data_IF_165654132121
#
_entry.id   IF_165654132121
#
_cell.length_a   1.000
_cell.length_b   1.000
_cell.length_c   1.000
_cell.angle_alpha   90.00
_cell.angle_beta   90.00
_cell.angle_gamma   90.00
#
_symmetry.space_group_name_H-M   'P 1'
#
loop_
_entity.id
_entity.type
_entity.pdbx_description
1 polymer ?
#
# COMPACT_ATOMS: atom_id res chain seq x y z
N UNK A 1 10.88 34.54 -19.12
CA UNK A 1 12.33 34.12 -18.31
C UNK A 1 12.70 34.70 -17.43
N UNK A 2 12.46 34.29 -16.09
CA UNK A 2 13.00 34.88 -15.17
C UNK A 2 14.63 33.90 -15.05
N UNK A 3 15.73 34.71 -15.00
CA UNK A 3 16.95 34.15 -14.84
C UNK A 3 17.35 34.15 -13.51
N UNK A 4 17.03 33.07 -12.77
CA UNK A 4 18.04 33.31 -11.30
C UNK A 4 19.08 33.10 -11.20
N UNK A 5 20.06 33.73 -10.94
CA UNK A 5 21.66 33.43 -10.26
C UNK A 5 21.82 33.22 -8.87
N UNK A 6 22.27 32.13 -8.67
CA UNK A 6 22.03 31.63 -6.84
C UNK A 6 23.26 32.34 -7.03
N UNK A 7 22.88 33.09 -5.74
CA UNK A 7 24.33 34.22 -5.01
C UNK A 7 24.13 33.55 -3.23
N UNK A 8 23.58 32.55 -2.89
CA UNK A 8 23.72 32.05 -1.52
C UNK A 8 24.48 30.55 -1.35
N UNK A 9 25.40 30.35 -0.49
CA UNK A 9 25.97 29.17 -0.26
C UNK A 9 24.39 28.28 -0.10
N UNK A 10 24.18 27.29 -1.30
CA UNK A 10 23.17 26.55 -1.35
C UNK A 10 23.03 25.48 0.25
N UNK A 11 21.72 25.75 0.77
CA UNK A 11 21.37 24.93 2.05
C UNK A 11 20.57 23.93 1.86
N UNK A 12 21.06 22.76 1.13
CA UNK A 12 20.55 21.83 0.31
C UNK A 12 21.11 20.19 0.83
N UNK A 13 19.87 19.41 0.96
CA UNK A 13 20.23 17.83 1.27
C UNK A 13 20.77 16.73 0.08
N UNK A 14 22.60 17.47 0.03
CA UNK A 14 23.30 16.96 -1.22
C UNK A 14 22.95 15.45 -2.08
N UNK A 15 22.25 14.40 -1.00
CA UNK A 15 22.39 13.31 -1.79
C UNK A 15 21.05 13.52 -2.90
N UNK A 16 20.05 14.67 -3.00
CA UNK A 16 18.96 14.80 -3.80
C UNK A 16 19.35 15.75 -5.05
N UNK A 17 20.67 15.88 -4.94
CA UNK A 17 21.23 17.66 -5.57
C UNK A 17 21.64 16.78 -6.89
N UNK A 18 21.17 17.74 -8.09
CA UNK A 18 21.48 16.59 -9.63
C UNK A 18 22.85 17.82 -10.01
N UNK A 19 23.52 16.36 -10.45
CA UNK A 19 25.27 17.07 -11.04
C UNK A 19 25.55 18.29 -11.21
N UNK A 20 24.46 19.20 -11.93
CA UNK A 20 25.53 20.26 -12.92
C UNK A 20 25.16 21.12 -10.99
N UNK A 21 24.42 20.98 -10.36
CA UNK A 21 24.65 21.97 -9.07
C UNK A 21 25.86 21.63 -8.02
N UNK A 22 26.48 20.54 -8.32
CA UNK A 22 27.58 19.95 -7.33
C UNK A 22 29.01 20.06 -8.10
N UNK A 23 28.85 21.10 -9.42
CA UNK A 23 30.04 21.03 -9.69
C UNK A 23 30.67 22.49 -9.25
N UNK A 24 31.95 22.75 -9.35
CA UNK A 24 32.54 24.00 -8.52
C UNK A 24 32.81 25.55 -9.80
N UNK A 25 31.99 24.89 -10.63
CA UNK A 25 31.85 26.52 -11.60
C UNK A 25 30.33 26.68 -11.12
N UNK A 26 30.60 28.16 -11.33
CA UNK A 26 29.71 29.58 -10.60
C UNK A 26 28.48 29.10 -12.11
N UNK A 27 27.02 28.43 -11.49
CA UNK A 27 25.98 28.13 -12.03
C UNK A 27 25.18 29.43 -12.62
N UNK A 28 25.00 30.17 -13.52
CA UNK A 28 24.94 30.89 -14.31
C UNK A 28 23.36 31.11 -14.62
N UNK A 29 22.90 29.91 -14.44
CA UNK A 29 21.28 29.41 -14.87
C UNK A 29 21.40 27.69 -14.29
N UNK A 30 20.20 28.15 -13.54
CA UNK A 30 19.15 27.24 -12.81
C UNK A 30 18.09 26.91 -13.64
N UNK A 31 18.23 25.68 -13.99
CA UNK A 31 16.79 24.96 -14.59
C UNK A 31 16.43 24.13 -14.21
N UNK A 32 14.60 24.21 -14.23
CA UNK A 32 13.48 23.03 -13.70
C UNK A 32 14.18 21.62 -14.39
N UNK A 33 14.95 20.96 -14.69
CA UNK A 33 15.48 19.98 -15.43
C UNK A 33 16.42 19.40 -13.74
N UNK A 34 16.63 20.13 -12.92
CA UNK A 34 17.32 19.89 -11.61
C UNK A 34 16.65 19.20 -10.27
N UNK A 35 15.11 19.60 -10.50
CA UNK A 35 13.93 19.42 -9.83
C UNK A 35 13.34 18.11 -10.20
N UNK A 36 13.72 17.81 -11.47
CA UNK A 36 13.75 16.29 -12.19
C UNK A 36 14.72 15.06 -11.94
N UNK A 37 15.32 15.24 -11.86
CA UNK A 37 16.60 14.64 -11.12
C UNK A 37 16.23 14.43 -9.58
N UNK A 38 15.86 15.38 -8.65
CA UNK A 38 15.64 15.24 -7.38
C UNK A 38 14.60 14.30 -7.40
N UNK A 39 13.45 14.43 -8.13
CA UNK A 39 12.42 13.37 -7.97
C UNK A 39 12.94 12.03 -8.61
N UNK A 40 13.67 11.70 -9.28
CA UNK A 40 14.30 10.79 -9.84
C UNK A 40 14.82 9.76 -8.69
N UNK A 41 15.85 10.23 -7.78
CA UNK A 41 16.42 10.03 -6.73
C UNK A 41 15.45 9.45 -5.94
N UNK A 42 14.28 10.65 -5.41
CA UNK A 42 13.20 10.06 -4.56
C UNK A 42 12.72 8.90 -4.43
N UNK A 43 12.23 8.64 -6.05
CA UNK A 43 11.42 7.41 -6.26
C UNK A 43 12.89 6.34 -6.48
N UNK A 44 13.61 6.68 -6.77
CA UNK A 44 14.88 5.52 -6.76
C UNK A 44 15.02 5.03 -5.22
N UNK A 45 14.56 5.76 -4.34
CA UNK A 45 14.61 5.58 -3.03
C UNK A 45 13.12 5.19 -2.02
N UNK A 46 12.07 5.49 -2.56
CA UNK A 46 10.79 5.07 -2.66
C UNK A 46 10.94 3.54 -2.72
N UNK A 47 11.52 2.98 -3.66
CA UNK A 47 11.37 1.80 -4.57
C UNK A 47 12.87 0.99 -4.08
N UNK A 48 13.76 1.24 -3.38
CA UNK A 48 14.86 0.66 -2.63
C UNK A 48 14.36 -0.72 -2.01
N UNK A 49 14.63 -1.81 -2.61
CA UNK A 49 14.54 -3.45 -2.46
C UNK A 49 13.25 -3.67 -2.97
N UNK A 50 12.57 -3.18 -3.90
CA UNK A 50 11.13 -3.19 -4.24
C UNK A 50 11.22 -3.93 -5.59
N UNK A 51 10.78 -4.72 -5.94
CA UNK A 51 10.93 -5.35 -7.31
C UNK A 51 9.67 -4.16 -8.26
N UNK A 52 10.35 -3.56 -9.63
CA UNK A 52 9.67 -2.33 -9.57
C UNK A 52 9.75 -3.05 -11.61
N UNK A 53 8.81 -2.54 -12.20
CA UNK A 53 8.84 -2.87 -13.22
C UNK A 53 9.50 -2.15 -14.35
N UNK A 54 10.35 -2.78 -15.28
CA UNK A 54 10.85 -2.30 -16.14
C UNK A 54 10.86 -0.35 -16.83
N UNK A 55 9.62 -0.15 -16.60
CA UNK A 55 8.61 0.85 -16.90
C UNK A 55 9.08 1.85 -15.81
N UNK A 56 9.05 1.72 -14.65
CA UNK A 56 9.51 2.04 -13.33
C UNK A 56 10.86 2.70 -13.38
N UNK A 57 11.98 1.53 -13.61
CA UNK A 57 13.09 1.80 -14.06
C UNK A 57 13.94 2.71 -14.98
N UNK A 58 13.23 2.20 -16.47
CA UNK A 58 13.60 3.13 -17.13
C UNK A 58 13.24 4.86 -17.00
N UNK A 59 12.07 4.95 -16.82
CA UNK A 59 11.43 6.23 -15.77
C UNK A 59 12.61 7.35 -14.87
N UNK A 60 13.11 6.30 -13.77
CA UNK A 60 13.66 6.75 -12.63
C UNK A 60 15.43 6.78 -13.23
N UNK A 61 15.66 5.78 -14.81
CA UNK A 61 16.84 6.49 -15.06
C UNK A 61 17.09 7.53 -16.16
N UNK A 62 15.77 8.04 -16.74
CA UNK A 62 15.80 9.03 -17.80
C UNK A 62 15.68 10.38 -16.94
N UNK A 63 15.18 10.66 -15.98
CA UNK A 63 15.05 11.25 -14.61
C UNK A 63 16.34 12.22 -13.74
N UNK A 64 17.20 10.57 -13.53
CA UNK A 64 18.47 10.73 -13.19
C UNK A 64 19.69 11.09 -14.04
N UNK A 65 19.17 11.44 -15.58
CA UNK A 65 20.13 11.69 -16.57
C UNK A 65 21.39 12.59 -15.95
N UNK A 66 23.07 12.45 -16.26
CA UNK A 66 23.57 13.09 -15.96
C UNK A 66 23.50 14.80 -17.05
N UNK A 67 23.30 14.42 -18.14
CA UNK A 67 22.79 15.35 -19.05
C UNK A 67 21.45 16.33 -18.81
N UNK A 68 21.13 17.41 -18.23
CA UNK A 68 19.77 18.09 -18.02
C UNK A 68 19.02 17.48 -18.98
N UNK A 69 19.52 18.33 -20.08
CA UNK A 69 18.50 18.37 -21.84
C UNK A 69 18.22 16.73 -22.02
N UNK A 70 18.92 15.77 -21.29
CA UNK A 70 17.89 14.75 -21.76
C UNK A 70 16.59 13.75 -20.64
N UNK A 71 16.55 14.59 -19.28
CA UNK A 71 15.90 14.82 -18.60
C UNK A 71 14.60 15.54 -19.11
N UNK A 72 13.43 14.57 -19.05
CA UNK A 72 11.87 14.75 -19.06
C UNK A 72 11.29 15.90 -18.27
N UNK A 73 10.40 16.66 -18.64
CA UNK A 73 9.80 17.79 -18.20
C UNK A 73 8.69 16.70 -17.23
N UNK A 74 8.32 17.49 -16.31
CA UNK A 74 7.38 16.90 -15.16
C UNK A 74 5.89 16.63 -15.96
N UNK A 75 5.57 17.23 -17.82
CA UNK A 75 4.61 16.98 -17.66
C UNK A 75 4.94 15.50 -19.02
N UNK A 76 5.86 15.19 -18.94
CA UNK A 76 6.58 14.22 -20.37
C UNK A 76 6.60 13.13 -19.40
N UNK A 77 7.17 13.18 -17.87
CA UNK A 77 7.31 12.38 -16.77
C UNK A 77 5.96 11.53 -16.73
N UNK A 78 5.08 12.18 -16.22
CA UNK A 78 3.29 11.99 -15.79
C UNK A 78 3.13 11.39 -17.36
N UNK A 79 3.09 11.33 -18.19
CA UNK A 79 2.55 10.74 -19.16
C UNK A 79 3.27 9.39 -19.94
N UNK A 80 4.89 9.06 -18.74
CA UNK A 80 5.46 7.76 -19.01
C UNK A 80 4.94 6.55 -18.52
N UNK A 81 5.05 5.76 -19.44
CA UNK A 81 4.16 3.91 -19.18
C UNK A 81 4.46 3.61 -17.47
N UNK A 82 5.05 4.15 -16.89
CA UNK A 82 5.27 4.17 -15.40
C UNK A 82 4.38 4.13 -14.64
N UNK A 83 3.00 5.31 -15.43
CA UNK A 83 2.17 5.69 -14.34
C UNK A 83 1.27 5.35 -15.31
N UNK A 84 1.03 4.72 -16.58
CA UNK A 84 -0.39 4.42 -17.12
C UNK A 84 -0.93 2.51 -16.62
N UNK A 85 -0.56 2.59 -15.17
CA UNK A 85 -0.94 1.73 -14.06
C UNK A 85 -2.70 1.89 -14.65
N UNK A 86 -2.99 0.50 -14.80
CA UNK A 86 -4.52 0.85 -14.03
C UNK A 86 -4.67 1.13 -12.05
N UNK A 87 -5.71 2.11 -12.11
CA UNK A 87 -5.63 2.34 -10.42
C UNK A 87 -5.95 1.02 -9.70
N UNK A 88 -5.32 0.78 -8.51
CA UNK A 88 -5.80 -0.22 -7.61
C UNK A 88 -6.88 0.56 -6.86
N UNK A 89 -8.06 -0.19 -6.67
CA UNK A 89 -9.00 -0.20 -5.82
C UNK A 89 -9.32 -0.25 -4.98
N UNK A 90 -9.69 1.19 -4.30
CA UNK A 90 -9.63 1.50 -2.62
C UNK A 90 -10.92 1.36 -1.97
N UNK A 91 -10.89 0.64 -1.07
CA UNK A 91 -12.24 1.12 -0.07
C UNK A 91 -12.19 1.34 1.68
N UNK A 92 -12.87 1.81 1.76
CA UNK A 92 -12.30 1.80 3.42
C UNK A 92 -13.24 0.79 3.96
N UNK A 93 -12.18 0.74 5.06
CA UNK A 93 -12.42 -0.47 6.24
C UNK A 93 -13.21 0.01 6.99
N UNK A 94 -14.47 -0.95 7.34
CA UNK A 94 -15.43 -0.78 8.45
C UNK A 94 -15.58 -0.32 10.03
N UNK A 95 -14.22 -1.19 10.54
CA UNK A 95 -14.01 -0.62 11.78
C UNK A 95 -13.11 0.57 11.78
N UNK A 96 -12.16 0.40 11.06
CA UNK A 96 -10.55 1.79 11.40
C UNK A 96 -11.43 2.69 10.66
N UNK A 97 -12.11 2.52 9.89
CA UNK A 97 -12.41 3.84 8.97
C UNK A 97 -11.00 4.02 7.48
N UNK A 98 -10.15 3.90 7.64
CA UNK A 98 -8.89 3.45 6.95
C UNK A 98 -9.05 3.44 5.76
N UNK A 99 -8.17 3.86 4.63
CA UNK A 99 -8.35 3.01 2.93
C UNK A 99 -7.23 2.33 2.97
N UNK A 100 -7.88 1.12 2.08
CA UNK A 100 -6.62 0.34 1.74
C UNK A 100 -7.23 -0.74 0.43
N UNK A 101 -6.43 -1.12 -0.71
CA UNK A 101 -6.23 -1.53 -1.53
C UNK A 101 -7.47 -2.56 -1.06
N UNK A 102 -8.06 -3.18 -2.13
CA UNK A 102 -9.59 -3.88 -1.99
C UNK A 102 -9.20 -5.35 -1.94
N UNK A 103 -7.49 -5.69 -1.98
CA UNK A 103 -7.33 -7.30 -1.61
C UNK A 103 -6.44 -7.35 -0.54
N UNK A 104 -6.33 -5.75 0.29
CA UNK A 104 -5.51 -6.09 1.58
C UNK A 104 -7.37 -6.54 2.51
N UNK A 105 -7.86 -6.70 2.30
CA UNK A 105 -8.95 -7.00 3.11
C UNK A 105 -10.23 -8.24 2.10
N UNK A 106 -11.51 -8.24 3.36
CA UNK A 106 -12.33 -9.10 2.88
C UNK A 106 -13.47 -8.28 2.88
N UNK A 107 -14.68 -8.41 2.06
CA UNK A 107 -16.22 -7.89 1.96
C UNK A 107 -17.23 -8.63 2.14
N UNK A 108 -18.33 -8.75 2.86
CA UNK A 108 -19.32 -9.41 2.82
C UNK A 108 -20.09 -8.65 1.53
N UNK A 109 -21.23 -9.47 0.91
CA UNK A 109 -22.06 -9.29 0.40
C UNK A 109 -22.95 -8.09 -0.33
N UNK A 110 -23.06 -7.33 0.68
CA UNK A 110 -23.18 -5.70 0.34
C UNK A 110 -21.91 -4.65 0.12
N UNK A 111 -20.55 -5.39 -0.15
CA UNK A 111 -19.29 -4.65 -0.31
C UNK A 111 -18.97 -4.12 1.72
N UNK A 112 -19.55 -4.28 2.62
CA UNK A 112 -18.77 -3.83 3.78
C UNK A 112 -17.30 -4.42 4.03
N UNK A 113 -16.39 -3.30 3.50
CA UNK A 113 -15.02 -4.08 4.02
C UNK A 113 -14.32 -4.41 5.23
N UNK A 114 -13.80 -4.95 5.52
CA UNK A 114 -12.64 -5.16 6.63
C UNK A 114 -11.21 -5.34 6.13
N UNK A 115 -9.84 -4.67 6.43
CA UNK A 115 -9.07 -5.19 6.45
C UNK A 115 -8.25 -6.10 6.95
N UNK A 116 -7.49 -6.46 6.41
CA UNK A 116 -6.75 -7.91 7.22
C UNK A 116 -6.19 -7.71 8.87
N UNK A 117 -5.91 -6.46 8.72
CA UNK A 117 -5.82 -6.44 10.44
C UNK A 117 -6.94 -6.10 11.52
N UNK A 118 -7.76 -5.68 11.08
CA UNK A 118 -8.84 -5.57 11.53
C UNK A 118 -9.58 -7.08 11.78
N UNK A 119 -9.82 -7.88 10.71
CA UNK A 119 -10.29 -8.91 10.08
C UNK A 119 -9.97 -10.08 11.21
N UNK A 120 -8.43 -10.19 11.52
CA UNK A 120 -7.14 -10.61 12.17
C UNK A 120 -7.72 -10.68 13.95
N UNK A 121 -7.91 -9.30 14.14
CA UNK A 121 -8.33 -8.84 15.46
C UNK A 121 -10.14 -9.59 15.62
N UNK A 122 -10.71 -9.23 14.59
CA UNK A 122 -11.98 -9.88 14.79
C UNK A 122 -12.45 -11.82 15.00
N UNK A 123 -11.43 -12.28 13.90
CA UNK A 123 -11.26 -13.58 14.09
C UNK A 123 -10.84 -14.18 15.67
N UNK A 124 -10.07 -13.10 16.32
CA UNK A 124 -9.15 -13.97 17.10
C UNK A 124 -10.32 -13.19 18.92
N UNK A 125 -11.12 -12.49 18.49
CA UNK A 125 -11.89 -12.05 19.11
C UNK A 125 -13.23 -12.97 19.45
N UNK A 126 -13.61 -13.06 18.47
CA UNK A 126 -14.67 -14.46 17.80
C UNK A 126 -14.38 -15.94 18.60
N UNK A 127 -13.04 -15.91 18.52
CA UNK A 127 -12.53 -17.66 19.18
C UNK A 127 -12.66 -17.56 21.00
N UNK A 128 -12.83 -16.30 21.59
CA UNK A 128 -13.12 -16.65 22.88
C UNK A 128 -14.05 -17.10 23.71
N UNK A 129 -14.12 -18.02 24.27
CA UNK A 129 -15.36 -18.78 24.84
C UNK A 129 -16.17 -17.58 25.33
N UNK A 130 -16.38 -16.08 25.57
CA UNK A 130 -17.44 -15.63 26.24
C UNK A 130 -17.44 -14.73 24.99
N UNK A 131 -17.20 -15.09 23.81
CA UNK A 131 -17.50 -14.65 22.39
C UNK A 131 -18.99 -14.59 21.81
N UNK A 132 -19.80 -12.96 21.35
CA UNK A 132 -20.76 -12.66 21.16
C UNK A 132 -21.23 -12.99 19.72
N UNK A 133 -19.95 -13.08 19.12
CA UNK A 133 -20.31 -13.43 17.33
C UNK A 133 -20.08 -15.12 17.18
N UNK A 134 -20.86 -15.91 16.65
CA UNK A 134 -21.02 -17.48 16.55
C UNK A 134 -20.26 -17.50 14.50
N UNK A 135 -18.94 -17.81 14.82
CA UNK A 135 -18.87 -18.41 13.53
C UNK A 135 -19.21 -19.80 13.04
N UNK A 136 -19.95 -20.05 11.87
CA UNK A 136 -20.64 -21.21 11.37
C UNK A 136 -19.53 -22.68 11.24
N UNK A 137 -19.87 -23.48 10.93
CA UNK A 137 -19.16 -24.76 10.78
C UNK A 137 -18.40 -24.76 9.70
N UNK A 138 -18.34 -24.13 8.68
CA UNK A 138 -17.43 -23.81 7.73
C UNK A 138 -16.61 -22.61 7.44
N UNK A 139 -16.34 -22.18 8.90
CA UNK A 139 -15.68 -21.17 9.00
C UNK A 139 -16.02 -19.57 8.95
N UNK A 140 -17.20 -19.53 8.07
CA UNK A 140 -18.09 -18.14 8.02
C UNK A 140 -18.51 -17.28 8.84
N UNK A 141 -17.98 -16.21 9.09
CA UNK A 141 -18.75 -15.34 10.15
C UNK A 141 -19.72 -13.91 9.58
N UNK A 142 -20.44 -13.67 10.58
CA UNK A 142 -20.79 -12.19 10.27
C UNK A 142 -20.24 -11.30 9.88
N UNK A 143 -21.11 -10.47 8.68
CA UNK A 143 -19.62 -9.00 8.89
C UNK A 143 -19.92 -8.39 10.03
N UNK A 144 -18.84 -8.22 10.10
CA UNK A 144 -18.36 -6.55 11.73
C UNK A 144 -18.84 -5.30 11.32
N UNK A 145 -19.68 -4.92 10.07
CA UNK A 145 -20.43 -3.44 10.19
C UNK A 145 -21.96 -3.79 10.97
N UNK A 146 -22.02 -2.91 11.66
CA UNK A 146 -23.36 -2.77 12.56
C UNK A 146 -24.35 -3.13 11.96
N UNK A 147 -25.59 -3.55 12.24
CA UNK A 147 -26.66 -3.99 11.77
C UNK A 147 -26.49 -4.57 10.21
N UNK A 148 -25.44 -4.99 9.98
CA UNK A 148 -24.79 -6.47 9.04
C UNK A 148 -25.22 -8.16 9.41
N UNK A 149 -26.13 -8.90 8.92
CA UNK A 149 -26.12 -10.15 9.33
C UNK A 149 -25.15 -11.14 8.21
N UNK A 150 -25.18 -10.04 7.11
CA UNK A 150 -24.40 -10.88 5.84
C UNK A 150 -23.10 -11.17 6.41
N UNK A 151 -22.71 -13.07 5.85
CA UNK A 151 -21.78 -13.48 6.07
C UNK A 151 -20.60 -12.87 5.60
N UNK A 152 -18.94 -13.40 5.83
CA UNK A 152 -17.77 -13.36 5.23
C UNK A 152 -17.44 -14.41 5.39
N UNK A 153 -17.69 -15.04 4.04
CA UNK A 153 -16.68 -16.62 3.52
C UNK A 153 -15.42 -17.02 4.49
N UNK A 154 -15.57 -18.45 5.11
CA UNK A 154 -14.56 -18.95 5.75
C UNK A 154 -13.25 -19.12 4.99
N UNK A 155 -13.23 -19.54 3.34
CA UNK A 155 -12.62 -19.27 2.24
C UNK A 155 -11.56 -18.14 2.34
N UNK A 156 -12.38 -17.04 2.15
CA UNK A 156 -12.04 -15.43 2.15
C UNK A 156 -11.49 -14.98 3.30
N UNK A 157 -12.16 -15.23 4.67
CA UNK A 157 -11.11 -15.17 5.80
C UNK A 157 -9.64 -15.90 5.94
N UNK A 158 -9.70 -17.21 5.31
CA UNK A 158 -8.60 -18.12 5.30
C UNK A 158 -7.38 -17.20 4.65
N UNK A 159 -8.32 -16.71 3.67
CA UNK A 159 -6.71 -16.76 2.83
C UNK A 159 -6.40 -14.91 2.83
N UNK A 160 -7.17 -14.56 3.86
CA UNK A 160 -6.59 -13.06 4.28
C UNK A 160 -6.36 -13.26 5.43
N UNK A 161 -6.70 -13.73 6.48
CA UNK A 161 -5.62 -13.67 7.49
C UNK A 161 -5.66 -15.48 7.85
N UNK A 162 -4.78 -16.64 7.45
CA UNK A 162 -4.46 -17.45 7.82
C UNK A 162 -4.05 -18.20 9.05
N UNK A 163 -3.33 -17.66 9.90
CA UNK A 163 -2.91 -17.70 10.53
C UNK A 163 -3.63 -17.44 11.64
N UNK A 164 -4.43 -17.00 11.97
CA UNK A 164 -5.88 -16.54 13.17
C UNK A 164 -6.96 -17.38 12.77
N UNK A 165 -7.09 -17.60 11.71
CA UNK A 165 -8.00 -18.70 10.55
C UNK A 165 -7.88 -20.08 11.12
N UNK A 166 -6.35 -20.68 11.23
CA UNK A 166 -6.54 -21.73 11.62
C UNK A 166 -6.40 -22.06 13.18
N UNK A 167 -5.39 -21.44 13.82
CA UNK A 167 -5.88 -20.84 15.20
C UNK A 167 -7.72 -21.22 15.90
N UNK A 168 -8.06 -20.57 15.05
CA UNK A 168 -9.75 -20.39 15.35
C UNK A 168 -10.08 -21.57 14.89
N UNK A 169 -10.04 -22.25 13.74
CA UNK A 169 -10.56 -23.77 12.94
C UNK A 169 -10.37 -25.11 14.40
N UNK A 170 -9.11 -25.13 14.87
CA UNK A 170 -8.79 -25.79 15.99
C UNK A 170 -9.24 -25.63 17.10
N UNK A 171 -9.97 -24.33 17.70
CA UNK A 171 -10.79 -24.26 18.85
C UNK A 171 -12.08 -24.59 18.51
N UNK A 172 -12.60 -24.13 17.12
CA UNK A 172 -14.33 -24.60 17.16
C UNK A 172 -14.43 -26.11 16.93
N UNK A 173 -13.30 -26.56 15.96
CA UNK A 173 -13.22 -27.90 16.28
C UNK A 173 -13.20 -28.79 17.84
N UNK A 174 -12.72 -28.10 18.65
CA UNK A 174 -12.49 -28.50 19.90
C UNK A 174 -13.68 -28.80 20.68
N UNK A 175 -14.14 -27.44 20.55
CA UNK A 175 -15.66 -26.73 20.92
C UNK A 175 -17.05 -27.45 20.83
N UNK A 176 -17.03 -28.12 18.99
CA UNK A 176 -17.85 -28.93 18.88
C UNK A 176 -17.47 -30.49 19.32
N UNK A 177 -16.63 -31.01 19.08
CA UNK A 177 -16.31 -32.09 19.67
C UNK A 177 -16.92 -32.22 21.03
N UNK A 178 -16.78 -31.42 22.50
CA UNK A 178 -17.08 -31.17 23.75
C UNK A 178 -18.84 -31.28 23.58
N UNK A 179 -19.05 -30.07 23.14
CA UNK A 179 -20.81 -30.53 22.52
C UNK A 179 -21.01 -31.82 22.70
N UNK A 180 -20.78 -32.09 21.33
CA UNK A 180 -21.35 -33.88 20.39
C UNK A 180 -20.66 -34.60 21.95
N UNK A 181 -19.82 -34.73 23.08
CA UNK A 181 -19.55 -35.70 23.78
C UNK A 181 -20.54 -35.31 25.20
N UNK A 182 -21.45 -34.37 25.07
CA UNK A 182 -22.12 -34.14 26.08
C UNK A 182 -23.75 -34.67 26.25
N UNK A 183 -23.81 -35.04 24.90
CA UNK A 183 -25.38 -35.51 24.14
C UNK A 183 -25.04 -37.00 24.28
#
# INVERSE_FOLDING_TARGET
MHDVTMTQPLQSTKQYMAPELLRDEVVNKVEPAVDMFSVGVVLAKLFENTEISEATKSLISSLRSEDPSQRPTALEALHHEAFQVEPVKETSCAICLDIYPTDEGVSCADGHFTCKECLGHSVRAAAEPDAHVNFLRDGSMCCVASDCELLIAGHAIATAVPEDFANWLNIVRKHFERDAAAE
#
